data_IF_320831220793
#
_entry.id   IF_320831220793
#
_cell.length_a   1.000
_cell.length_b   1.000
_cell.length_c   1.000
_cell.angle_alpha   90.00
_cell.angle_beta   90.00
_cell.angle_gamma   90.00
#
_symmetry.space_group_name_H-M   'P 1'
#
loop_
_entity.id
_entity.type
_entity.pdbx_description
1 polymer ?
#
# COMPACT_ATOMS: atom_id res chain seq x y z
N UNK A 1 1.31 -11.72 5.19
CA UNK A 1 2.34 -11.08 4.01
C UNK A 1 3.26 -11.73 4.35
N UNK A 2 4.00 -13.00 4.67
CA UNK A 2 5.27 -13.26 4.76
C UNK A 2 5.30 -14.08 3.72
N UNK A 3 4.24 -14.99 3.76
CA UNK A 3 3.99 -16.09 2.27
C UNK A 3 4.15 -15.34 1.06
N UNK A 4 3.06 -14.13 0.98
CA UNK A 4 3.30 -13.06 -0.44
C UNK A 4 4.40 -12.93 -0.67
N UNK A 5 5.36 -11.69 0.34
CA UNK A 5 6.54 -11.65 -0.33
C UNK A 5 7.75 -12.22 -0.41
N UNK A 6 7.25 -13.44 0.55
CA UNK A 6 8.95 -14.12 0.82
C UNK A 6 8.61 -15.36 -0.46
N UNK A 7 7.45 -15.83 -0.17
CA UNK A 7 7.39 -16.98 -1.14
C UNK A 7 6.51 -16.41 -2.98
N UNK A 8 7.09 -14.90 -3.31
CA UNK A 8 7.28 -14.81 -4.36
C UNK A 8 8.28 -15.10 -5.20
N UNK A 9 9.72 -15.79 -4.16
CA UNK A 9 10.96 -15.57 -4.92
C UNK A 9 10.79 -17.47 -5.48
N UNK A 10 9.37 -18.32 -5.35
CA UNK A 10 9.12 -19.56 -5.82
C UNK A 10 10.39 -20.35 -5.21
N UNK A 11 11.12 -20.19 -4.57
CA UNK A 11 12.20 -21.21 -4.11
C UNK A 11 12.68 -20.79 -2.27
N UNK A 12 13.26 -21.54 -1.80
CA UNK A 12 13.84 -21.79 -0.20
C UNK A 12 15.09 -21.19 -0.32
N UNK A 13 15.67 -19.83 -0.33
CA UNK A 13 17.21 -19.57 -0.74
C UNK A 13 17.38 -18.56 0.05
N UNK A 14 18.43 -17.78 -0.23
CA UNK A 14 18.91 -16.39 0.68
C UNK A 14 17.90 -15.26 0.20
N UNK A 15 17.49 -15.57 -0.85
CA UNK A 15 16.65 -14.17 -1.19
C UNK A 15 15.39 -14.38 -0.91
N UNK A 16 14.86 -15.50 -0.51
CA UNK A 16 13.53 -15.37 0.28
C UNK A 16 13.75 -15.30 1.81
N UNK A 17 14.91 -15.29 2.91
CA UNK A 17 15.03 -14.83 3.81
C UNK A 17 15.56 -13.29 3.44
N UNK A 18 16.35 -12.95 2.76
CA UNK A 18 16.08 -11.15 2.59
C UNK A 18 14.82 -10.55 2.63
N UNK A 19 13.67 -11.01 1.73
CA UNK A 19 12.42 -11.21 1.39
C UNK A 19 11.81 -11.13 2.62
N UNK A 20 11.86 -11.88 3.38
CA UNK A 20 11.03 -12.00 4.51
C UNK A 20 11.78 -10.89 5.69
N UNK A 21 12.75 -10.90 5.67
CA UNK A 21 13.11 -9.93 6.49
C UNK A 21 13.21 -8.29 6.32
N UNK A 22 13.04 -8.36 5.16
CA UNK A 22 12.61 -6.88 4.68
C UNK A 22 11.03 -6.18 4.79
N UNK A 23 10.05 -7.59 4.93
CA UNK A 23 9.26 -7.33 4.50
C UNK A 23 8.61 -7.41 6.69
N UNK A 24 9.47 -7.61 7.34
CA UNK A 24 9.32 -7.40 9.09
C UNK A 24 9.52 -6.07 8.91
N UNK A 25 10.75 -5.68 8.57
CA UNK A 25 11.84 -4.31 9.02
C UNK A 25 10.65 -2.97 8.59
N UNK A 26 10.43 -2.90 7.09
CA UNK A 26 9.59 -2.16 6.81
C UNK A 26 8.18 -1.61 7.36
N UNK A 27 7.99 -3.20 7.87
CA UNK A 27 6.38 -2.95 8.19
C UNK A 27 6.70 -1.92 9.72
N UNK A 28 7.93 -2.78 10.43
CA UNK A 28 8.01 -1.59 11.88
C UNK A 28 8.37 -0.62 11.62
N UNK A 29 8.90 -0.04 10.97
CA UNK A 29 9.74 1.27 10.33
C UNK A 29 8.08 1.79 9.82
N UNK A 30 7.23 1.82 9.08
CA UNK A 30 5.92 2.32 8.53
C UNK A 30 4.92 2.69 9.69
N UNK A 31 4.77 1.04 10.62
CA UNK A 31 3.86 1.34 11.90
C UNK A 31 5.06 2.45 12.84
N UNK A 32 5.71 3.02 13.17
CA UNK A 32 6.69 3.47 14.32
C UNK A 32 6.64 4.79 13.01
N UNK A 33 7.06 4.85 12.09
CA UNK A 33 6.78 6.54 11.59
C UNK A 33 5.23 7.20 11.64
N UNK A 34 4.72 6.37 11.23
CA UNK A 34 3.38 6.19 11.14
C UNK A 34 2.67 6.83 12.89
N UNK A 35 2.74 6.39 13.98
CA UNK A 35 2.31 5.98 15.13
C UNK A 35 3.17 7.59 15.64
N UNK A 36 4.13 7.87 15.14
CA UNK A 36 5.31 8.84 15.74
C UNK A 36 4.68 10.19 15.10
N UNK A 37 4.66 10.38 13.90
CA UNK A 37 3.99 11.29 13.04
C UNK A 37 2.44 12.06 13.70
N UNK A 38 1.24 11.10 13.65
CA UNK A 38 0.25 10.79 14.27
C UNK A 38 0.33 11.23 15.58
N UNK A 39 1.50 11.29 16.81
CA UNK A 39 1.35 11.56 17.80
C UNK A 39 1.74 13.08 17.62
N UNK A 40 2.74 13.64 16.81
CA UNK A 40 2.72 14.82 16.94
C UNK A 40 2.06 15.72 16.20
N UNK A 41 1.26 15.29 15.22
CA UNK A 41 0.08 16.21 14.91
C UNK A 41 -0.86 16.33 14.93
N UNK A 42 -1.11 14.63 15.83
CA UNK A 42 -2.70 14.90 16.29
C UNK A 42 -2.76 14.30 17.84
N UNK A 43 -1.99 14.55 18.32
CA UNK A 43 -1.64 14.64 20.02
C UNK A 43 -1.49 12.83 20.85
N UNK A 44 -1.78 12.04 19.88
CA UNK A 44 -2.01 10.78 20.41
C UNK A 44 -1.50 9.47 19.10
N UNK A 45 -0.99 8.36 19.34
CA UNK A 45 -1.01 7.17 18.34
C UNK A 45 -2.05 6.33 18.82
N UNK A 46 -2.81 5.69 17.98
CA UNK A 46 -4.08 4.99 17.91
C UNK A 46 -3.38 3.77 17.72
N UNK A 47 -4.18 3.03 17.77
CA UNK A 47 -3.83 1.01 17.58
C UNK A 47 -4.19 1.04 16.03
N UNK A 48 -5.43 1.64 16.09
CA UNK A 48 -5.54 1.58 13.67
C UNK A 48 -4.74 2.37 13.50
N UNK A 49 -4.04 3.21 13.99
CA UNK A 49 -3.21 4.27 13.29
C UNK A 49 -1.94 3.28 12.91
N UNK A 50 -1.29 2.66 14.14
CA UNK A 50 -0.47 2.19 13.79
C UNK A 50 -0.54 0.46 13.12
N UNK A 51 -1.69 0.15 13.02
CA UNK A 51 -1.93 -0.91 11.96
C UNK A 51 -1.99 -0.53 10.83
N UNK A 52 -2.58 0.68 10.19
CA UNK A 52 -2.55 0.94 9.20
C UNK A 52 -1.46 1.64 8.48
N UNK A 53 -0.40 1.91 9.51
CA UNK A 53 1.14 2.40 9.20
C UNK A 53 1.60 0.51 8.82
N UNK A 54 1.46 0.27 9.59
CA UNK A 54 1.99 -1.51 9.59
C UNK A 54 1.60 -2.30 8.06
N UNK A 55 0.55 -1.67 7.50
CA UNK A 55 -0.11 -2.12 6.16
C UNK A 55 0.34 -1.23 5.05
N UNK A 56 0.52 -0.01 5.11
CA UNK A 56 1.15 0.79 4.39
C UNK A 56 2.49 0.29 4.43
N UNK A 57 3.59 -0.08 5.39
CA UNK A 57 4.65 -0.36 5.24
C UNK A 57 5.04 -1.94 4.20
N UNK A 58 4.06 -2.94 4.56
CA UNK A 58 3.80 -4.28 4.15
C UNK A 58 3.55 -3.97 2.39
N UNK A 59 2.65 -2.94 1.54
CA UNK A 59 2.31 -2.47 0.62
C UNK A 59 3.36 -2.09 -0.03
N UNK A 60 4.42 -1.15 0.92
CA UNK A 60 5.11 0.26 0.38
C UNK A 60 6.24 -1.13 -0.40
N UNK A 61 6.62 -2.01 0.96
CA UNK A 61 8.26 -3.11 0.48
C UNK A 61 7.80 -3.98 -0.35
N UNK A 62 6.52 -4.30 -0.66
CA UNK A 62 6.15 -5.57 -1.94
C UNK A 62 6.97 -5.59 -2.94
N UNK A 63 7.00 -4.42 -3.79
CA UNK A 63 7.50 -4.36 -4.88
C UNK A 63 9.00 -4.91 -5.00
N UNK A 64 9.47 -4.32 -3.80
CA UNK A 64 11.52 -4.02 -3.52
C UNK A 64 11.62 -5.21 -3.02
N UNK A 65 10.74 -6.30 -1.93
CA UNK A 65 10.57 -7.18 -1.16
C UNK A 65 12.37 -8.17 -0.97
N UNK A 66 12.51 -8.39 -2.70
CA UNK A 66 13.69 -9.64 -2.81
C UNK A 66 14.79 -8.39 -3.01
N UNK A 67 14.40 -7.39 -3.94
CA UNK A 67 15.53 -6.19 -4.35
C UNK A 67 16.21 -5.38 -3.20
N UNK A 68 15.52 -4.93 -2.28
CA UNK A 68 16.06 -4.14 -1.16
C UNK A 68 17.16 -4.25 -0.28
N UNK A 69 18.21 -3.52 -0.39
CA UNK A 69 19.22 -3.68 0.98
C UNK A 69 18.46 -3.44 2.33
N UNK A 70 18.59 -4.36 3.33
CA UNK A 70 17.34 -3.96 4.40
C UNK A 70 17.42 -2.57 5.43
N UNK A 71 18.39 -2.02 5.31
CA UNK A 71 18.25 -0.33 5.45
C UNK A 71 17.75 0.16 4.70
N UNK A 72 17.44 0.06 3.50
CA UNK A 72 16.99 0.59 2.36
C UNK A 72 15.49 0.38 2.34
N UNK A 73 14.78 -0.82 2.73
CA UNK A 73 13.32 -1.44 3.10
C UNK A 73 13.20 -0.94 4.35
N UNK A 74 13.72 -0.56 5.62
CA UNK A 74 13.66 0.30 6.88
C UNK A 74 13.03 1.88 6.31
N UNK A 75 13.75 2.51 5.61
CA UNK A 75 13.68 3.54 5.06
C UNK A 75 12.29 3.81 4.14
N UNK A 76 12.39 3.17 3.01
CA UNK A 76 11.24 2.64 2.43
C UNK A 76 9.81 2.83 3.18
N UNK A 77 9.87 1.74 4.15
CA UNK A 77 8.57 1.69 5.19
C UNK A 77 8.66 2.76 6.00
N UNK A 78 9.49 3.52 6.44
CA UNK A 78 8.90 4.77 7.26
C UNK A 78 8.49 6.04 6.66
N UNK A 79 9.09 6.53 5.45
CA UNK A 79 8.75 6.92 4.18
C UNK A 79 7.32 6.87 3.82
N UNK A 80 7.00 5.81 3.68
CA UNK A 80 5.57 4.78 3.07
C UNK A 80 4.60 4.97 4.12
N UNK A 81 4.90 5.25 5.44
CA UNK A 81 4.33 5.44 7.07
C UNK A 81 3.61 6.79 6.88
N UNK A 82 4.52 7.83 6.83
CA UNK A 82 4.42 9.38 6.70
C UNK A 82 3.44 9.78 5.69
N UNK A 83 3.74 8.92 4.21
CA UNK A 83 2.75 9.71 3.00
C UNK A 83 1.50 9.18 3.28
N UNK A 84 1.41 7.49 3.36
CA UNK A 84 0.25 7.04 3.70
C UNK A 84 -1.06 8.12 4.55
N UNK A 85 -0.23 7.99 5.98
CA UNK A 85 -0.57 8.98 6.98
C UNK A 85 -1.14 10.03 6.15
N UNK A 86 -0.78 10.98 5.49
CA UNK A 86 -0.43 12.31 5.15
C UNK A 86 -2.12 11.79 3.52
N UNK A 87 -1.81 11.09 3.20
CA UNK A 87 -3.09 10.81 2.15
C UNK A 87 -4.14 10.29 2.92
N UNK A 88 -4.40 9.50 3.95
CA UNK A 88 -5.55 9.24 5.13
C UNK A 88 -6.25 10.54 5.43
N UNK A 89 -5.25 11.30 6.37
CA UNK A 89 -5.97 12.47 7.16
C UNK A 89 -5.70 13.75 6.19
N UNK A 90 -5.01 13.87 5.52
CA UNK A 90 -5.04 14.65 4.81
C UNK A 90 -5.58 15.21 3.13
N UNK A 91 -4.87 13.78 2.23
CA UNK A 91 -5.67 14.16 1.02
C UNK A 91 -6.98 14.03 0.58
N UNK A 92 -7.27 12.37 1.83
CA UNK A 92 -8.68 12.30 1.69
C UNK A 92 -9.69 13.45 1.71
N UNK A 93 -9.77 14.40 2.78
CA UNK A 93 -10.69 15.40 3.25
C UNK A 93 -10.11 16.25 2.09
N UNK A 94 -9.08 16.75 1.50
CA UNK A 94 -8.94 17.68 0.46
C UNK A 94 -10.00 17.13 -0.76
N UNK A 95 -9.57 16.26 -1.24
CA UNK A 95 -10.50 15.45 -2.43
C UNK A 95 -11.90 15.24 -2.50
N UNK A 96 -11.99 15.08 -0.84
CA UNK A 96 -13.48 14.89 -0.77
C UNK A 96 -14.13 13.46 -1.44
N UNK A 97 -13.00 12.78 -1.74
CA UNK A 97 -14.04 10.80 -1.75
C UNK A 97 -14.33 10.18 -0.85
N UNK A 98 -14.92 9.67 -0.84
CA UNK A 98 -15.91 8.37 0.23
C UNK A 98 -14.71 7.29 -0.13
N UNK A 99 -13.67 7.00 0.59
CA UNK A 99 -12.69 5.89 0.50
C UNK A 99 -13.06 5.38 2.09
N UNK A 100 -14.01 4.69 2.55
CA UNK A 100 -14.56 4.09 3.56
C UNK A 100 -13.40 3.34 4.35
N UNK A 101 -12.38 2.75 4.13
CA UNK A 101 -11.50 1.90 4.75
C UNK A 101 -9.82 2.64 4.08
N UNK A 102 -10.21 3.53 3.70
CA UNK A 102 -8.56 3.81 3.30
C UNK A 102 -8.05 2.90 2.68
N UNK A 103 -8.70 2.49 1.48
CA UNK A 103 -8.21 1.30 0.65
C UNK A 103 -6.98 2.72 -0.41
N UNK A 104 -7.53 3.49 -1.14
CA UNK A 104 -6.59 4.68 -2.02
C UNK A 104 -5.73 4.66 -1.03
N UNK A 105 -5.61 5.54 0.30
CA UNK A 105 -4.81 6.28 1.07
C UNK A 105 -3.10 5.51 1.28
N UNK A 106 -3.85 3.97 1.67
CA UNK A 106 -2.66 3.01 2.19
C UNK A 106 -2.37 2.06 0.94
N UNK A 107 -3.51 1.67 0.80
CA UNK A 107 -3.24 0.70 -0.76
C UNK A 107 -2.05 1.47 -2.10
N UNK A 108 -3.21 2.40 -2.25
CA UNK A 108 -2.54 3.08 -3.33
C UNK A 108 -2.00 4.25 -3.99
N UNK A 109 -1.64 4.95 -2.72
CA UNK A 109 -0.15 5.74 -2.15
C UNK A 109 0.70 5.30 -1.94
N UNK A 110 0.37 3.95 -1.13
CA UNK A 110 1.60 3.15 -0.62
C UNK A 110 2.23 2.24 -2.09
N UNK A 111 1.26 1.83 -2.49
CA UNK A 111 2.04 1.13 -3.65
C UNK A 111 2.57 1.79 -4.87
N UNK A 112 1.95 3.16 -4.73
CA UNK A 112 3.35 4.28 -5.99
C UNK A 112 4.26 4.39 -5.24
N UNK A 113 4.30 4.56 -3.97
CA UNK A 113 5.43 4.93 -2.51
C UNK A 113 6.33 3.79 -2.88
N UNK A 114 6.23 2.48 -2.89
CA UNK A 114 6.85 1.31 -2.81
C UNK A 114 6.81 1.41 -4.27
N UNK A 115 6.68 1.23 -5.31
CA UNK A 115 7.09 1.21 -6.70
C UNK A 115 8.51 1.79 -7.23
N UNK A 116 8.20 3.48 -7.09
CA UNK A 116 8.84 4.22 -6.88
C UNK A 116 10.21 4.12 -6.45
N UNK A 117 10.20 3.95 -4.83
CA UNK A 117 11.08 3.38 -4.26
C UNK A 117 12.05 2.53 -4.10
N UNK A 118 11.29 1.26 -4.62
CA UNK A 118 12.14 0.12 -5.61
C UNK A 118 13.40 1.00 -6.41
N UNK A 119 13.27 1.86 -7.22
CA UNK A 119 13.64 2.16 -8.22
C UNK A 119 15.42 2.72 -7.12
N UNK A 120 15.27 2.91 -6.29
CA UNK A 120 16.18 3.47 -5.23
C UNK A 120 16.58 2.72 -4.16
N UNK A 121 15.70 2.25 -3.23
CA UNK A 121 16.45 0.78 -2.86
C UNK A 121 17.12 -0.32 -3.10
N UNK A 122 17.28 -0.28 -4.24
CA UNK A 122 16.92 -1.87 -4.96
C UNK A 122 19.05 -1.62 -5.30
N UNK A 123 18.88 -0.10 -5.67
CA UNK A 123 20.61 0.18 -6.30
C UNK A 123 21.85 -0.58 -5.47
N UNK A 124 22.29 -0.94 -6.07
CA UNK A 124 23.43 -1.89 -5.59
C UNK A 124 24.59 -1.63 -4.78
N UNK A 125 24.50 0.10 -5.23
CA UNK A 125 25.47 1.21 -4.20
C UNK A 125 24.65 1.25 -2.84
N UNK A 126 23.49 1.03 -2.84
CA UNK A 126 22.33 1.16 -1.20
C UNK A 126 22.67 -0.36 -1.05
N UNK A 127 23.34 -0.99 -1.34
CA UNK A 127 23.36 -2.82 -0.65
C UNK A 127 21.76 -3.18 -0.98
N UNK A 128 21.05 -2.64 -2.45
CA UNK A 128 20.31 -3.53 -3.25
C UNK A 128 20.67 -4.79 -3.97
N UNK A 129 19.81 -5.55 -4.55
CA UNK A 129 20.08 -6.50 -5.49
C UNK A 129 19.45 -6.20 -6.88
N UNK A 130 19.49 -5.48 -7.39
CA UNK A 130 18.48 -4.65 -8.30
C UNK A 130 19.09 -5.51 -9.66
N UNK A 131 18.50 -5.31 -10.72
CA UNK A 131 19.22 -5.73 -11.79
C UNK A 131 19.56 -4.97 -12.93
N UNK A 132 20.97 -5.81 -12.93
CA UNK A 132 21.85 -4.89 -14.26
C UNK A 132 23.44 -4.58 -12.88
N UNK A 133 23.63 -5.11 -11.74
CA UNK A 133 24.97 -4.79 -11.54
C UNK A 133 25.29 -3.70 -11.25
N UNK A 134 26.60 -3.78 -11.91
CA UNK A 134 27.35 -2.36 -11.79
C UNK A 134 26.20 -1.06 -12.81
N UNK A 135 26.09 -1.80 -13.60
CA UNK A 135 24.92 -0.77 -14.70
C UNK A 135 24.04 -0.15 -13.91
N UNK A 136 23.31 -0.78 -13.07
CA UNK A 136 22.07 -0.15 -12.58
C UNK A 136 21.97 1.31 -12.33
N UNK A 137 21.06 1.96 -12.96
CA UNK A 137 20.85 3.43 -12.77
C UNK A 137 19.48 3.46 -12.20
N UNK A 138 19.57 4.40 -11.09
CA UNK A 138 18.33 4.59 -10.42
C UNK A 138 17.40 5.58 -11.38
N UNK A 139 18.03 6.79 -11.89
CA UNK A 139 17.68 7.15 -12.45
C UNK A 139 16.63 6.58 -13.79
N UNK A 140 17.31 5.91 -14.75
CA UNK A 140 16.74 4.82 -15.27
C UNK A 140 15.28 3.62 -15.08
N UNK A 141 15.79 3.14 -13.65
CA UNK A 141 14.65 2.66 -12.90
C UNK A 141 13.64 3.25 -12.52
N UNK A 142 13.53 4.24 -11.99
CA UNK A 142 12.77 5.70 -11.88
C UNK A 142 12.01 5.90 -12.94
N UNK A 143 12.37 5.76 -14.19
CA UNK A 143 11.28 6.16 -15.55
C UNK A 143 10.69 5.14 -15.95
N UNK A 144 11.69 3.60 -15.43
CA UNK A 144 10.69 2.34 -15.72
C UNK A 144 9.50 2.04 -14.67
N UNK A 145 9.96 2.35 -13.22
CA UNK A 145 8.81 2.36 -12.69
C UNK A 145 7.87 2.94 -12.26
N UNK A 146 8.31 4.54 -12.86
CA UNK A 146 7.20 5.48 -13.06
C UNK A 146 6.39 5.30 -14.41
N UNK A 147 6.81 4.52 -15.38
CA UNK A 147 6.11 4.18 -16.99
C UNK A 147 4.92 2.92 -16.07
N UNK A 148 5.43 1.85 -15.28
CA UNK A 148 4.51 1.13 -15.20
C UNK A 148 3.27 1.62 -13.75
N UNK A 149 3.83 2.34 -13.12
CA UNK A 149 2.96 2.77 -11.83
C UNK A 149 1.73 3.24 -13.23
N UNK A 150 2.34 4.84 -13.82
CA UNK A 150 1.32 5.24 -14.85
C UNK A 150 0.34 4.31 -15.59
N UNK A 151 0.54 2.86 -16.23
CA UNK A 151 0.29 1.98 -16.98
C UNK A 151 -0.95 1.23 -15.67
N UNK A 152 -0.44 0.99 -14.69
CA UNK A 152 -0.92 0.52 -13.21
C UNK A 152 -2.66 0.97 -13.30
N UNK A 153 -2.35 2.70 -13.07
CA UNK A 153 -3.28 3.66 -12.67
C UNK A 153 -4.10 4.28 -13.92
N UNK A 154 -3.83 4.18 -14.88
CA UNK A 154 -4.77 4.35 -16.11
C UNK A 154 -5.76 2.67 -16.42
N UNK A 155 -4.73 1.82 -16.19
CA UNK A 155 -5.64 0.46 -16.30
C UNK A 155 -6.53 0.22 -16.02
N UNK A 156 -6.36 0.13 -14.17
CA UNK A 156 -7.37 0.21 -13.20
C UNK A 156 -8.28 0.79 -13.33
N UNK A 157 -8.42 2.26 -13.30
CA UNK A 157 -9.43 3.35 -13.47
C UNK A 157 -10.41 3.20 -14.35
N UNK A 158 -9.75 2.74 -15.45
CA UNK A 158 -10.65 2.61 -17.20
C UNK A 158 -11.09 1.39 -16.78
N UNK A 159 -10.99 0.57 -16.86
CA UNK A 159 -11.39 -0.99 -16.39
C UNK A 159 -12.30 -1.08 -15.37
N UNK A 160 -11.65 -0.35 -14.24
CA UNK A 160 -12.63 -0.40 -12.80
C UNK A 160 -13.96 0.42 -13.73
N UNK A 161 -14.01 1.85 -14.14
CA UNK A 161 -15.07 2.41 -14.19
C UNK A 161 -16.27 1.91 -15.64
N UNK A 162 -15.15 1.34 -16.35
CA UNK A 162 -16.05 0.54 -17.09
C UNK A 162 -17.13 -0.61 -16.87
N UNK A 163 -16.35 -1.32 -16.07
CA UNK A 163 -16.85 -2.78 -15.70
C UNK A 163 -17.96 -2.16 -14.13
N UNK A 164 -18.02 -1.27 -13.81
CA UNK A 164 -19.23 -0.45 -12.73
C UNK A 164 -19.88 0.09 -13.59
N UNK A 165 -19.81 0.65 -15.10
CA UNK A 165 -21.11 0.96 -15.67
C UNK A 165 -21.75 -0.20 -16.18
N UNK A 166 -21.07 -1.01 -16.51
CA UNK A 166 -21.69 -2.40 -17.02
C UNK A 166 -22.50 -3.13 -15.86
N UNK A 167 -21.99 -3.26 -14.84
CA UNK A 167 -22.64 -3.84 -14.07
C UNK A 167 -24.06 -2.61 -13.57
N UNK A 168 -23.77 -1.72 -13.52
CA UNK A 168 -24.93 -0.33 -13.26
C UNK A 168 -26.20 -0.84 -14.13
N UNK A 169 -25.78 -1.72 -15.36
CA UNK A 169 -27.19 -1.83 -16.93
C UNK A 169 -27.59 -2.73 -16.24
N UNK A 170 -27.31 -3.50 -15.34
CA UNK A 170 -28.06 -4.78 -14.86
C UNK A 170 -28.61 -4.91 -13.63
N UNK A 171 -27.61 -4.56 -12.36
CA UNK A 171 -28.12 -4.34 -11.00
C UNK A 171 -27.90 -3.19 -10.51
N UNK A 172 -28.13 -2.83 -9.15
CA UNK A 172 -28.02 -1.16 -8.50
C UNK A 172 -26.44 -1.75 -7.48
N UNK A 173 -25.51 -1.31 -7.50
CA UNK A 173 -23.82 -1.65 -7.13
C UNK A 173 -23.81 -1.15 -5.61
N UNK A 174 -24.74 -0.04 -5.24
CA UNK A 174 -24.96 0.76 -4.01
C UNK A 174 -26.06 0.11 -3.59
N UNK A 175 -26.47 -0.39 -2.95
CA UNK A 175 -27.78 -0.26 -1.67
C UNK A 175 -28.51 1.63 -1.28
N UNK A 176 -30.08 1.44 -1.57
CA UNK A 176 -31.04 2.50 -1.29
C UNK A 176 -30.26 2.86 -0.24
N UNK A 177 -31.12 4.34 -0.16
CA UNK A 177 -30.83 5.15 0.73
C UNK A 177 -31.64 4.54 2.53
N UNK A 178 -32.41 3.87 2.11
CA UNK A 178 -33.31 2.98 3.01
C UNK A 178 -32.50 1.56 3.69
N UNK A 179 -31.29 1.08 2.72
CA UNK A 179 -31.04 0.07 3.50
C UNK A 179 -30.23 0.38 3.83
N UNK A 180 -29.65 1.40 3.29
CA UNK A 180 -27.98 1.71 4.23
C UNK A 180 -28.73 2.65 5.80
N UNK A 181 -29.65 3.37 5.77
CA UNK A 181 -30.29 3.57 7.28
C UNK A 181 -30.94 2.66 8.08
N UNK A 182 -30.93 1.59 7.29
CA UNK A 182 -31.55 0.27 8.32
C UNK A 182 -30.47 -0.38 8.46
N UNK A 183 -29.70 -0.46 7.62
CA UNK A 183 -28.05 -1.57 7.70
C UNK A 183 -28.36 -2.44 6.98
N UNK A 184 -27.12 -2.55 6.72
CA UNK A 184 -26.96 -3.70 5.61
C UNK A 184 -27.03 -5.51 6.30
N UNK A 185 -26.87 -5.26 7.84
CA UNK A 185 -27.29 -7.04 8.47
C UNK A 185 -28.31 -7.12 8.21
N UNK A 186 -29.44 -6.05 8.17
CA UNK A 186 -30.87 -6.30 8.30
C UNK A 186 -31.83 -6.61 7.14
N UNK A 187 -30.87 -5.34 6.19
CA UNK A 187 -31.92 -5.27 4.52
C UNK A 187 -30.88 -6.11 3.79
N UNK A 188 -29.65 -6.42 3.99
CA UNK A 188 -29.64 -7.70 2.91
C UNK A 188 -28.95 -9.47 3.54
N UNK A 189 -28.99 -8.98 4.85
CA UNK A 189 -29.06 -10.44 5.47
C UNK A 189 -30.08 -10.90 6.50
N UNK A 190 -30.94 -9.85 7.22
CA UNK A 190 -31.84 -10.55 7.88
C UNK A 190 -31.63 -10.77 9.31
N UNK A 191 -30.48 -10.13 9.84
CA UNK A 191 -29.81 -10.74 10.71
C UNK A 191 -29.52 -9.29 11.53
N UNK A 192 -28.90 -9.50 12.92
CA UNK A 192 -28.48 -8.21 13.78
C UNK A 192 -27.13 -9.00 14.43
N UNK A 193 -25.98 -8.32 14.17
CA UNK A 193 -24.32 -8.73 14.67
C UNK A 193 -24.65 -8.84 16.34
N UNK A 194 -25.41 -7.88 16.54
CA UNK A 194 -25.06 -7.88 18.15
C UNK A 194 -26.62 -7.65 18.61
N UNK A 195 -26.95 -8.44 20.14
CA UNK A 195 -28.11 -7.85 20.86
C UNK A 195 -27.71 -7.34 22.07
#
# INVERSE_FOLDING_TARGET
>A
WFGFNAGSNLEANGLTVQAFLNTITATAAAALAWSLVERITRGHASALGAASGAVAGLVAITPAAGLAGTVGAIALGAVAGVVCLWAVVTLKPMLKYDDSLDVFGVHGIGGIVGALGTAIVAAPSLNGFGPGGEEYSIGGQLATQATAVAIAIVWSAVVTVVALLLIKLVMNIRATQQEEIEGLDISSHGEKAYN
#
